data_IF_698732809329
#
_entry.id   IF_698732809329
#
_cell.length_a   1.000
_cell.length_b   1.000
_cell.length_c   1.000
_cell.angle_alpha   90.00
_cell.angle_beta   90.00
_cell.angle_gamma   90.00
#
_symmetry.space_group_name_H-M   'P 1'
#
loop_
_entity.id
_entity.type
_entity.pdbx_description
1 polymer ?
#
# COMPACT_ATOMS: atom_id res chain seq x y z
N UNK A 1 83.48 1.23 39.23
CA UNK A 1 84.46 1.65 38.69
C UNK A 1 85.52 1.25 37.72
N UNK A 2 86.16 2.30 36.85
CA UNK A 2 86.06 3.81 36.95
C UNK A 2 86.69 3.43 35.46
N UNK A 3 85.66 4.46 34.52
CA UNK A 3 84.72 6.15 34.77
C UNK A 3 83.80 5.60 33.76
N UNK A 4 83.64 6.70 32.63
CA UNK A 4 83.80 7.98 32.57
C UNK A 4 84.44 8.22 31.72
N UNK A 5 84.07 9.58 30.53
CA UNK A 5 83.09 10.62 30.48
C UNK A 5 83.27 11.25 29.29
N UNK A 6 81.73 11.77 28.90
CA UNK A 6 81.26 12.27 27.79
C UNK A 6 81.95 13.68 27.09
N UNK A 7 82.19 13.48 25.50
CA UNK A 7 81.90 14.64 25.19
C UNK A 7 81.57 14.29 23.86
N UNK A 8 80.85 15.14 22.89
CA UNK A 8 79.68 15.01 21.84
C UNK A 8 80.17 16.14 21.30
N UNK A 9 79.94 16.27 19.41
CA UNK A 9 79.56 16.50 18.59
C UNK A 9 78.98 16.36 16.99
N UNK A 10 78.56 16.69 16.51
CA UNK A 10 78.20 16.75 14.68
C UNK A 10 79.17 15.50 13.95
N UNK A 11 77.97 14.91 13.43
CA UNK A 11 78.18 15.12 11.59
C UNK A 11 76.61 14.77 11.30
N UNK A 12 76.69 15.04 9.53
CA UNK A 12 75.13 14.83 8.65
C UNK A 12 74.76 14.22 8.81
N UNK A 13 73.90 13.62 8.38
CA UNK A 13 73.42 12.20 8.16
C UNK A 13 72.06 12.13 7.08
N UNK A 14 71.94 12.53 6.03
CA UNK A 14 71.16 12.69 4.84
C UNK A 14 69.89 11.70 4.66
N UNK A 15 68.62 11.77 5.45
CA UNK A 15 67.62 10.99 5.11
C UNK A 15 66.55 11.00 3.99
N UNK A 16 66.85 9.59 3.22
CA UNK A 16 65.68 9.86 1.83
C UNK A 16 64.44 9.42 2.88
N UNK A 17 63.35 10.38 2.47
CA UNK A 17 62.01 9.94 2.95
C UNK A 17 61.21 9.25 1.85
N UNK A 18 61.34 7.55 2.68
CA UNK A 18 60.40 6.65 1.72
C UNK A 18 58.92 7.16 2.08
N UNK A 19 58.10 7.71 1.46
CA UNK A 19 56.84 7.83 1.55
C UNK A 19 55.74 6.39 1.48
N UNK A 20 55.78 5.69 2.57
CA UNK A 20 54.60 4.74 2.28
C UNK A 20 53.42 5.25 1.87
N UNK A 21 52.74 4.85 1.34
CA UNK A 21 51.53 4.77 0.56
C UNK A 21 50.73 3.81 1.62
N UNK A 22 49.65 4.25 2.50
CA UNK A 22 48.68 3.47 3.02
C UNK A 22 47.53 3.25 2.24
N UNK A 23 47.31 2.16 1.56
CA UNK A 23 46.07 1.77 0.63
C UNK A 23 45.04 1.76 1.66
N UNK A 24 44.19 2.36 2.59
CA UNK A 24 43.04 2.34 2.70
C UNK A 24 42.08 1.56 1.93
N UNK A 25 41.63 0.50 2.08
CA UNK A 25 40.57 0.01 1.55
C UNK A 25 39.02 0.48 1.99
N UNK A 26 39.01 1.72 1.71
CA UNK A 26 37.38 1.56 2.36
C UNK A 26 36.54 1.19 1.63
N UNK A 27 35.95 -0.14 2.31
CA UNK A 27 34.42 -0.87 2.01
C UNK A 27 33.75 0.00 2.37
N UNK A 28 32.97 0.47 1.30
CA UNK A 28 32.12 1.31 1.49
C UNK A 28 30.83 1.03 1.61
N UNK A 29 30.07 0.60 3.16
CA UNK A 29 28.89 0.57 3.41
C UNK A 29 27.63 0.77 2.08
N UNK A 30 27.78 0.33 1.27
CA UNK A 30 26.08 0.42 0.65
C UNK A 30 25.42 0.05 1.67
N UNK A 31 25.08 1.09 2.27
CA UNK A 31 23.57 1.38 2.99
C UNK A 31 22.85 1.16 1.58
N UNK A 32 22.05 0.22 1.70
CA UNK A 32 20.44 -0.07 1.22
C UNK A 32 20.05 1.26 0.80
N UNK A 33 20.18 2.07 -0.11
CA UNK A 33 19.37 3.44 -0.06
C UNK A 33 17.56 3.07 -0.29
N UNK A 34 16.96 3.52 0.94
CA UNK A 34 15.13 3.37 0.88
C UNK A 34 14.44 3.85 -0.37
N UNK A 35 13.61 3.03 -1.15
CA UNK A 35 13.43 3.48 -2.46
C UNK A 35 12.54 4.73 -2.80
N UNK A 36 11.75 5.05 -3.92
CA UNK A 36 11.50 6.61 -4.10
C UNK A 36 9.82 6.65 -3.79
N UNK A 37 9.31 5.57 -3.34
CA UNK A 37 8.38 5.07 -3.26
C UNK A 37 7.28 5.64 -1.36
N UNK A 38 5.95 5.81 -2.20
CA UNK A 38 5.40 6.38 -0.71
C UNK A 38 5.31 5.82 0.99
N UNK A 39 6.02 6.27 1.97
CA UNK A 39 6.16 5.31 3.57
C UNK A 39 4.59 4.88 3.34
N UNK A 40 4.50 4.09 4.73
CA UNK A 40 2.94 3.45 5.06
C UNK A 40 1.88 4.67 5.35
N UNK A 41 2.33 5.70 6.07
CA UNK A 41 1.40 6.18 6.41
C UNK A 41 2.18 8.07 5.78
N UNK A 42 1.22 8.97 6.46
CA UNK A 42 1.64 10.52 6.73
C UNK A 42 2.75 11.31 5.42
N UNK A 43 2.67 10.38 3.88
CA UNK A 43 3.39 10.46 2.85
C UNK A 43 2.79 11.47 2.05
N UNK A 44 1.97 12.21 1.93
CA UNK A 44 1.04 12.93 1.35
C UNK A 44 1.76 13.50 0.01
N UNK A 45 2.82 14.21 0.54
CA UNK A 45 3.70 14.52 -0.85
C UNK A 45 4.50 13.86 -1.54
N UNK A 46 4.19 12.67 -1.62
CA UNK A 46 5.40 11.47 -2.26
C UNK A 46 4.61 11.51 -4.08
N UNK A 47 5.47 11.57 -4.56
CA UNK A 47 4.84 11.63 -6.13
C UNK A 47 4.70 9.91 -6.78
N UNK A 48 5.01 9.10 -5.77
CA UNK A 48 4.60 7.60 -5.83
C UNK A 48 3.51 7.58 -4.77
N UNK A 49 2.20 6.41 -5.70
CA UNK A 49 1.31 5.40 -4.51
C UNK A 49 1.31 6.20 -3.14
N UNK A 50 1.51 7.97 -2.76
CA UNK A 50 1.35 8.20 -1.57
C UNK A 50 -0.01 7.62 -0.76
N UNK A 51 0.31 7.88 0.75
CA UNK A 51 -1.02 6.52 1.74
C UNK A 51 -2.15 7.54 1.76
N UNK A 52 -3.61 7.46 1.11
CA UNK A 52 -4.48 7.98 1.39
C UNK A 52 -5.37 7.48 2.81
N UNK A 53 -5.38 8.38 3.57
CA UNK A 53 -5.72 8.55 5.13
C UNK A 53 -7.59 7.66 4.76
N UNK A 54 -8.18 6.85 5.65
CA UNK A 54 -9.07 6.04 5.58
C UNK A 54 -10.24 6.98 6.72
N UNK A 55 -9.73 7.61 7.68
CA UNK A 55 -10.21 8.32 8.82
C UNK A 55 -9.94 9.71 8.58
N UNK A 56 -10.36 10.97 8.79
CA UNK A 56 -10.54 12.00 8.95
C UNK A 56 -10.50 13.14 9.93
N UNK A 57 -10.72 14.27 10.43
CA UNK A 57 -11.09 15.25 11.67
C UNK A 57 -10.01 15.46 12.31
N UNK A 58 -10.65 16.10 13.71
CA UNK A 58 -9.86 16.97 14.51
C UNK A 58 -8.57 15.96 15.40
N UNK A 59 -8.38 14.86 15.42
CA UNK A 59 -7.93 13.91 16.18
C UNK A 59 -6.63 13.20 15.23
N UNK A 60 -6.57 13.69 13.99
CA UNK A 60 -5.27 13.65 12.79
C UNK A 60 -5.88 13.07 11.52
N UNK A 61 -5.30 13.27 10.69
CA UNK A 61 -5.24 12.23 9.64
C UNK A 61 -5.24 10.82 9.45
N UNK A 62 -5.36 9.87 9.58
CA UNK A 62 -5.49 8.50 9.32
C UNK A 62 -5.75 7.75 11.23
N UNK A 63 -6.66 8.69 11.84
CA UNK A 63 -6.68 8.38 12.69
C UNK A 63 -7.82 7.91 12.77
N UNK A 64 -8.17 6.42 12.89
CA UNK A 64 -9.31 5.56 13.20
C UNK A 64 -10.23 5.63 14.29
N UNK A 65 -11.76 6.23 14.16
CA UNK A 65 -12.50 5.64 15.34
C UNK A 65 -12.79 4.62 15.27
N UNK A 66 -12.36 4.10 16.48
CA UNK A 66 -11.78 2.49 16.99
C UNK A 66 -12.49 2.35 18.11
N UNK A 67 -13.23 1.43 18.49
CA UNK A 67 -13.20 0.88 19.88
C UNK A 67 -11.88 -0.02 20.48
N UNK A 68 -11.26 0.64 21.46
CA UNK A 68 -10.00 0.52 22.09
C UNK A 68 -9.71 -0.57 23.25
N UNK A 69 -10.81 -0.54 23.57
CA UNK A 69 -11.20 -1.68 24.97
C UNK A 69 -12.67 -1.83 25.51
N UNK A 70 -12.71 -1.96 26.38
CA UNK A 70 -13.60 -2.19 27.39
C UNK A 70 -14.05 -1.22 28.96
N UNK A 71 -14.53 -0.51 29.13
CA UNK A 71 -14.73 0.34 30.86
C UNK A 71 -15.11 -0.87 31.81
N UNK A 72 -14.09 -1.22 33.09
CA UNK A 72 -14.39 -2.45 33.60
C UNK A 72 -15.19 -1.81 34.77
N UNK A 73 -15.65 -0.54 34.89
CA UNK A 73 -17.07 -0.56 35.90
C UNK A 73 -18.24 -0.44 35.31
N UNK A 74 -18.60 -0.09 33.89
CA UNK A 74 -19.63 0.65 33.30
C UNK A 74 -19.80 -0.72 32.18
N UNK A 75 -18.38 -1.68 32.21
CA UNK A 75 -18.75 -2.67 31.10
C UNK A 75 -18.82 -2.04 29.25
N UNK A 76 -18.90 -0.76 28.94
CA UNK A 76 -18.91 0.06 27.99
C UNK A 76 -18.36 -0.18 27.31
N UNK A 77 -17.85 -0.01 25.36
CA UNK A 77 -17.06 0.32 24.61
C UNK A 77 -16.47 1.45 25.08
N UNK A 78 -15.00 1.76 24.69
CA UNK A 78 -14.59 2.81 24.66
C UNK A 78 -13.99 2.94 23.92
N UNK A 79 -14.00 4.27 23.20
CA UNK A 79 -13.43 4.46 21.77
C UNK A 79 -12.84 5.17 21.71
N UNK A 80 -11.74 5.39 20.68
CA UNK A 80 -10.22 6.64 20.50
C UNK A 80 -10.74 7.17 19.05
N UNK A 81 -10.32 8.76 19.26
CA UNK A 81 -10.46 9.24 17.91
C UNK A 81 -11.70 9.74 17.34
N UNK A 82 -12.91 9.76 18.20
CA UNK A 82 -13.88 9.83 18.61
C UNK A 82 -14.78 11.18 17.50
N UNK A 83 -13.86 11.77 17.06
CA UNK A 83 -14.02 13.28 16.43
C UNK A 83 -13.36 13.01 14.60
N UNK A 84 -13.15 11.90 14.54
CA UNK A 84 -12.98 11.40 13.00
C UNK A 84 -14.02 10.65 12.76
N UNK A 85 -13.89 10.92 11.52
CA UNK A 85 -15.15 9.90 10.29
C UNK A 85 -14.00 9.16 9.06
N UNK A 86 -14.87 8.32 8.39
CA UNK A 86 -14.66 8.14 7.53
C UNK A 86 -14.23 8.96 6.39
N UNK A 87 -13.16 9.04 5.69
CA UNK A 87 -12.50 9.69 4.98
C UNK A 87 -13.81 10.68 3.56
N UNK A 88 -14.15 11.50 3.36
CA UNK A 88 -15.42 11.88 2.26
C UNK A 88 -14.21 12.57 0.57
N UNK A 89 -13.06 11.80 0.74
CA UNK A 89 -12.77 11.55 -0.36
C UNK A 89 -13.33 10.49 -1.57
N UNK A 90 -13.32 9.48 -0.30
CA UNK A 90 -14.23 8.17 -1.00
C UNK A 90 -15.60 8.63 -1.16
N UNK A 91 -16.06 8.09 -2.74
CA UNK A 91 -17.37 8.41 -2.81
C UNK A 91 -18.32 7.14 -3.25
N UNK A 92 -17.54 5.78 -3.00
CA UNK A 92 -18.09 4.61 -2.76
C UNK A 92 -16.72 3.87 -2.67
N UNK A 93 -17.93 2.58 -2.33
CA UNK A 93 -16.74 1.57 -1.78
C UNK A 93 -17.32 0.10 -2.25
N UNK A 94 -16.84 -1.15 -2.12
CA UNK A 94 -16.89 -2.36 -2.99
C UNK A 94 -18.40 -2.92 -1.86
N UNK A 95 -19.29 -3.17 -3.16
CA UNK A 95 -20.53 -3.66 -2.59
C UNK A 95 -21.20 -4.81 -2.71
N UNK A 96 -20.57 -5.77 -3.68
CA UNK A 96 -20.63 -6.81 -3.73
C UNK A 96 -19.38 -7.91 -3.69
N UNK A 97 -18.87 -9.12 -3.22
CA UNK A 97 -18.21 -10.29 -3.84
C UNK A 97 -18.68 -10.81 -5.22
N UNK A 98 -17.77 -11.27 -5.82
CA UNK A 98 -18.29 -11.24 -7.37
C UNK A 98 -17.71 -12.97 -7.36
N UNK A 99 -16.34 -13.49 -6.51
CA UNK A 99 -15.73 -14.33 -6.48
C UNK A 99 -14.76 -14.50 -4.98
N UNK A 100 -14.50 -15.58 -4.81
CA UNK A 100 -13.94 -15.59 -3.32
C UNK A 100 -12.97 -16.71 -3.48
N UNK A 101 -11.79 -17.48 -3.55
CA UNK A 101 -11.10 -18.61 -3.64
C UNK A 101 -9.69 -18.31 -2.41
N UNK A 102 -9.63 -18.29 -1.56
CA UNK A 102 -8.59 -18.76 -0.87
C UNK A 102 -7.74 -19.38 -0.59
N UNK A 103 -6.79 -18.88 -0.60
CA UNK A 103 -5.51 -20.13 -0.27
C UNK A 103 -5.93 -21.50 1.11
N UNK A 104 -4.32 -21.46 1.43
CA UNK A 104 -3.90 -22.35 2.98
C UNK A 104 -4.12 -21.48 4.20
N UNK A 105 -3.57 -21.71 4.96
CA UNK A 105 -3.30 -20.73 6.29
C UNK A 105 -4.08 -19.70 6.88
N UNK A 106 -5.70 -19.93 6.34
CA UNK A 106 -6.65 -19.08 6.73
C UNK A 106 -7.97 -20.15 7.58
N UNK A 107 -7.72 -19.21 8.97
CA UNK A 107 -8.57 -20.19 9.95
C UNK A 107 -10.43 -19.78 9.76
N UNK A 108 -10.87 -20.19 10.04
CA UNK A 108 -12.45 -20.49 9.55
C UNK A 108 -12.85 -18.94 10.08
N UNK A 109 -12.69 -18.37 11.37
CA UNK A 109 -13.03 -16.58 11.14
C UNK A 109 -12.83 -15.72 9.94
N UNK A 110 -11.84 -15.82 9.38
CA UNK A 110 -11.69 -15.04 8.61
C UNK A 110 -11.35 -15.08 6.89
N UNK A 111 -12.31 -16.14 6.92
CA UNK A 111 -12.70 -16.57 5.52
C UNK A 111 -14.21 -15.91 5.51
N UNK A 112 -14.85 -14.78 6.12
CA UNK A 112 -16.24 -13.87 5.55
C UNK A 112 -15.65 -13.26 4.48
N UNK A 113 -15.93 -13.39 3.41
CA UNK A 113 -15.38 -12.58 2.21
C UNK A 113 -16.62 -11.29 2.53
N UNK A 114 -18.02 -11.05 3.32
CA UNK A 114 -18.58 -10.22 3.34
C UNK A 114 -17.87 -9.27 4.32
N UNK A 115 -16.80 -9.09 4.91
CA UNK A 115 -15.91 -7.98 5.53
C UNK A 115 -15.33 -7.22 5.12
N UNK A 116 -14.52 -7.49 3.45
CA UNK A 116 -14.09 -6.66 2.63
C UNK A 116 -15.66 -5.62 1.97
N UNK A 117 -16.57 -5.70 2.71
CA UNK A 117 -17.90 -4.87 1.72
C UNK A 117 -17.78 -3.52 2.61
N UNK A 118 -18.34 -2.01 1.88
CA UNK A 118 -18.64 -1.40 2.93
C UNK A 118 -17.57 -0.34 3.18
N UNK A 119 -17.23 0.86 4.12
CA UNK A 119 -16.79 1.82 4.34
C UNK A 119 -15.64 0.74 5.36
N UNK A 120 -14.29 1.27 5.23
CA UNK A 120 -13.15 1.15 5.66
C UNK A 120 -13.98 1.45 7.42
N UNK A 121 -13.33 0.80 8.48
CA UNK A 121 -14.15 0.82 9.90
C UNK A 121 -12.16 1.15 10.62
N UNK A 122 -11.20 0.98 10.50
CA UNK A 122 -9.88 0.53 10.59
C UNK A 122 -9.57 -0.51 11.26
N UNK A 123 -10.38 -1.19 11.70
CA UNK A 123 -10.42 -2.65 12.57
C UNK A 123 -9.86 -3.49 11.74
N UNK A 124 -8.39 -3.77 12.73
CA UNK A 124 -7.74 -4.96 11.80
C UNK A 124 -8.02 -6.13 11.67
N UNK A 125 -9.17 -6.31 12.92
CA UNK A 125 -10.11 -8.12 12.18
C UNK A 125 -11.19 -7.59 12.16
N UNK A 126 -11.37 -6.76 11.72
CA UNK A 126 -12.77 -6.78 10.28
C UNK A 126 -12.11 -7.09 8.92
N UNK A 127 -11.67 -7.72 8.59
CA UNK A 127 -11.14 -8.63 7.73
C UNK A 127 -11.26 -9.58 6.94
N UNK A 128 -11.18 -9.84 5.29
CA UNK A 128 -10.86 -11.53 4.87
C UNK A 128 -9.65 -11.84 4.22
N UNK A 129 -9.33 -12.86 4.77
CA UNK A 129 -7.63 -13.14 4.49
C UNK A 129 -7.95 -13.80 3.57
N UNK A 130 -7.11 -13.78 2.32
CA UNK A 130 -6.76 -14.76 1.24
C UNK A 130 -6.07 -15.60 1.57
N UNK A 131 -5.14 -15.95 2.15
CA UNK A 131 -4.22 -17.27 2.09
C UNK A 131 -3.08 -17.39 1.69
N UNK A 132 -1.90 -17.60 2.78
CA UNK A 132 -0.31 -17.72 1.42
C UNK A 132 -0.28 -19.35 1.18
N UNK A 133 0.82 -19.50 0.96
CA UNK A 133 1.47 -20.59 0.39
C UNK A 133 2.56 -20.90 0.61
N UNK A 134 2.89 -22.22 1.34
CA UNK A 134 4.49 -22.71 1.17
C UNK A 134 4.93 -22.72 -0.33
N UNK A 135 6.13 -22.80 -0.28
CA UNK A 135 7.12 -22.72 -1.56
C UNK A 135 7.03 -24.34 -2.02
N UNK A 136 7.04 -25.20 -1.38
CA UNK A 136 6.15 -26.73 -1.82
C UNK A 136 5.04 -26.53 -2.31
N UNK A 137 3.99 -25.70 -2.03
CA UNK A 137 2.79 -26.04 -2.67
C UNK A 137 2.70 -25.29 -3.68
N UNK A 138 3.37 -24.04 -4.09
CA UNK A 138 3.95 -22.87 -5.15
C UNK A 138 4.30 -23.98 -6.34
N UNK A 139 5.91 -24.53 -5.70
CA UNK A 139 5.90 -25.80 -7.00
C UNK A 139 5.28 -26.57 -7.07
N UNK A 140 4.39 -27.39 -6.34
CA UNK A 140 3.33 -27.99 -6.63
C UNK A 140 2.00 -27.52 -7.96
N UNK A 141 2.55 -26.42 -7.89
CA UNK A 141 1.07 -25.80 -8.72
C UNK A 141 -0.20 -25.12 -8.11
N UNK A 142 -0.35 -24.76 -7.14
CA UNK A 142 -1.08 -24.47 -5.91
C UNK A 142 -1.54 -22.59 -6.57
N UNK A 143 -2.57 -22.20 -6.48
CA UNK A 143 -2.58 -20.72 -6.98
C UNK A 143 -2.66 -19.89 -6.09
N UNK A 144 -2.13 -18.72 -5.38
CA UNK A 144 -2.21 -17.59 -4.37
C UNK A 144 -4.04 -17.47 -3.76
N UNK A 145 -4.09 -17.09 -2.82
CA UNK A 145 -5.65 -16.76 -2.68
C UNK A 145 -5.94 -15.69 -3.53
N UNK A 146 -7.22 -15.45 -4.08
CA UNK A 146 -7.73 -13.96 -4.33
C UNK A 146 -9.27 -13.60 -4.15
N UNK A 147 -9.41 -12.78 -4.37
CA UNK A 147 -11.45 -12.16 -3.98
C UNK A 147 -11.27 -11.19 -5.35
N UNK A 148 -12.62 -11.18 -5.55
CA UNK A 148 -13.11 -10.14 -7.07
C UNK A 148 -14.54 -9.44 -6.87
N UNK A 149 -14.38 -8.01 -5.84
CA UNK A 149 -15.15 -7.30 -5.75
C UNK A 149 -15.89 -6.52 -6.76
N UNK A 150 -17.19 -5.97 -6.97
CA UNK A 150 -17.78 -5.46 -7.88
C UNK A 150 -18.40 -3.95 -6.95
N UNK A 151 -18.66 -2.84 -7.57
CA UNK A 151 -18.78 -1.71 -6.80
C UNK A 151 -20.65 -1.38 -8.00
N UNK A 152 -21.02 -0.36 -6.90
CA UNK A 152 -22.49 -0.24 -6.97
C UNK A 152 -22.35 1.02 -8.55
N UNK A 153 -21.64 1.65 -8.61
CA UNK A 153 -21.00 2.71 -9.19
C UNK A 153 -19.55 2.94 -9.40
N UNK A 154 -19.65 2.50 -11.45
CA UNK A 154 -18.16 2.23 -11.51
C UNK A 154 -17.16 3.69 -11.16
N UNK A 155 -15.90 3.02 -11.41
CA UNK A 155 -14.69 3.71 -10.95
C UNK A 155 -13.69 4.15 -12.43
N UNK A 156 -13.53 4.99 -12.30
CA UNK A 156 -13.36 5.78 -13.39
C UNK A 156 -11.69 6.89 -13.89
N UNK A 157 -11.08 6.46 -14.64
CA UNK A 157 -10.06 7.36 -14.46
C UNK A 157 -10.14 8.76 -14.80
N UNK A 158 -9.06 9.43 -13.26
CA UNK A 158 -9.10 10.94 -13.07
C UNK A 158 -8.32 11.20 -13.04
N UNK A 159 -7.89 12.43 -12.32
CA UNK A 159 -6.51 13.36 -12.07
C UNK A 159 -5.86 12.45 -10.66
N UNK A 160 -4.53 11.39 -10.78
CA UNK A 160 -3.94 10.90 -9.64
C UNK A 160 -5.24 9.55 -9.64
N UNK A 161 -4.51 9.65 -7.78
CA UNK A 161 -5.21 7.98 -7.33
C UNK A 161 -7.16 8.00 -7.90
N UNK A 162 -7.12 7.12 -8.03
CA UNK A 162 -8.64 6.82 -8.28
C UNK A 162 -9.28 5.94 -7.35
N UNK A 163 -8.41 4.57 -6.95
CA UNK A 163 -9.08 4.23 -5.21
C UNK A 163 -7.87 3.71 -4.56
N UNK A 164 -8.07 3.28 -3.13
CA UNK A 164 -7.25 2.88 -2.47
C UNK A 164 -7.89 1.57 -1.50
N UNK A 165 -6.27 0.28 -1.67
CA UNK A 165 -7.19 -0.93 -1.08
C UNK A 165 -6.33 -0.70 0.82
N UNK A 166 -7.80 -1.19 1.36
CA UNK A 166 -6.94 -1.31 2.93
C UNK A 166 -6.86 -2.70 3.81
N UNK A 167 -5.56 -3.23 3.39
CA UNK A 167 -5.47 -3.82 4.59
C UNK A 167 -4.49 -4.21 6.11
N UNK A 168 -4.47 -5.01 6.81
CA UNK A 168 -4.28 -4.74 8.39
C UNK A 168 -3.17 -4.32 8.76
N UNK A 169 -1.80 -4.38 7.66
CA UNK A 169 -0.79 -4.02 8.26
C UNK A 169 -0.27 -3.02 9.23
N UNK A 170 1.05 -3.24 9.76
CA UNK A 170 1.33 -2.73 11.41
C UNK A 170 2.55 -2.30 10.96
N UNK A 171 3.08 -0.86 11.74
CA UNK A 171 4.45 -0.88 11.84
C UNK A 171 4.76 -1.33 13.03
N UNK A 172 5.96 -2.29 12.88
CA UNK A 172 6.32 -3.26 14.07
C UNK A 172 7.16 -2.26 14.96
N UNK A 173 7.64 -2.63 16.11
CA UNK A 173 8.24 -2.38 17.70
C UNK A 173 9.58 -3.17 17.29
N UNK A 174 9.54 -4.20 16.18
CA UNK A 174 10.96 -4.86 16.40
C UNK A 174 10.17 -6.51 16.52
N UNK A 175 11.44 -7.23 17.49
CA UNK A 175 11.15 -8.33 17.30
C UNK A 175 11.56 -9.56 16.09
N UNK A 176 10.39 -10.37 15.56
CA UNK A 176 10.86 -10.78 14.31
C UNK A 176 11.05 -9.98 13.51
N UNK A 177 10.62 -9.01 13.43
CA UNK A 177 11.07 -7.98 12.14
C UNK A 177 11.70 -6.32 12.18
N UNK A 178 12.07 -5.62 11.37
CA UNK A 178 12.60 -4.36 12.18
C UNK A 178 11.96 -3.20 12.82
N UNK A 179 12.36 -2.42 14.21
CA UNK A 179 11.49 -1.89 14.43
C UNK A 179 11.15 -0.38 13.64
N UNK A 180 9.87 0.21 13.16
CA UNK A 180 10.05 1.72 12.01
C UNK A 180 9.47 1.46 11.14
N UNK A 181 9.93 -0.61 10.55
CA UNK A 181 9.38 -0.71 9.18
C UNK A 181 8.03 -1.28 9.32
N UNK A 182 7.12 -2.06 8.27
CA UNK A 182 5.84 -2.58 8.24
C UNK A 182 6.05 -3.85 8.18
N UNK A 183 5.14 -4.54 9.01
CA UNK A 183 4.62 -5.88 8.96
C UNK A 183 3.58 -5.66 7.70
N UNK A 184 3.50 -6.34 6.34
CA UNK A 184 2.76 -5.97 5.70
C UNK A 184 2.78 -7.55 4.88
N UNK A 185 1.56 -7.75 3.90
CA UNK A 185 1.08 -8.96 3.49
C UNK A 185 0.64 -8.64 1.99
N UNK A 186 1.23 -8.90 0.82
CA UNK A 186 1.38 -8.08 0.32
C UNK A 186 -0.04 -8.45 -0.99
N UNK A 187 -0.43 -7.77 -2.08
CA UNK A 187 -1.17 -8.36 -3.32
C UNK A 187 -0.80 -7.37 -4.27
N UNK A 188 -1.16 -8.23 -5.91
CA UNK A 188 -1.36 -7.71 -6.59
C UNK A 188 -2.75 -7.08 -7.20
N UNK A 189 -3.37 -6.12 -7.74
CA UNK A 189 -4.68 -4.96 -8.01
C UNK A 189 -4.37 -5.24 -9.50
N UNK A 190 -5.53 -5.87 -9.97
CA UNK A 190 -6.39 -6.23 -11.15
C UNK A 190 -7.43 -5.71 -11.17
N UNK A 191 -7.80 -5.09 -12.67
CA UNK A 191 -9.11 -4.36 -12.98
C UNK A 191 -9.93 -4.62 -14.16
N UNK A 192 -10.99 -4.55 -13.78
CA UNK A 192 -11.85 -5.13 -15.18
C UNK A 192 -13.24 -4.01 -15.18
N UNK A 193 -13.82 -4.15 -16.67
CA UNK A 193 -15.15 -3.29 -16.88
C UNK A 193 -16.49 -4.71 -16.86
N UNK A 194 -15.44 -5.76 -17.36
CA UNK A 194 -16.82 -7.01 -17.43
C UNK A 194 -16.64 -8.13 -16.80
N UNK A 195 -15.40 -8.50 -15.33
CA UNK A 195 -15.35 -9.31 -14.60
C UNK A 195 -14.69 -10.67 -15.18
N UNK A 196 -14.11 -10.09 -16.30
CA UNK A 196 -13.58 -11.31 -17.41
C UNK A 196 -12.08 -11.21 -18.01
N UNK A 197 -11.94 -9.97 -18.26
CA UNK A 197 -11.06 -9.27 -18.85
C UNK A 197 -10.35 -8.06 -17.59
N UNK A 198 -9.05 -8.78 -16.48
CA UNK A 198 -8.53 -8.00 -15.77
C UNK A 198 -7.07 -7.75 -16.47
N UNK A 199 -6.92 -6.19 -16.44
CA UNK A 199 -5.45 -5.30 -16.63
C UNK A 199 -4.95 -5.19 -14.94
N UNK A 200 -3.63 -6.06 -14.77
CA UNK A 200 -2.85 -5.72 -13.96
C UNK A 200 -2.08 -4.45 -13.24
N UNK A 201 -2.54 -3.36 -12.54
CA UNK A 201 -1.47 -2.24 -12.08
C UNK A 201 0.18 -2.79 -12.05
N UNK A 202 0.69 -1.99 -12.92
CA UNK A 202 2.26 -2.25 -12.64
C UNK A 202 3.08 -1.88 -11.75
N UNK A 203 3.25 -2.77 -10.71
CA UNK A 203 4.23 -2.48 -9.99
C UNK A 203 5.49 -2.86 -9.67
N UNK A 204 6.08 -2.39 -8.75
CA UNK A 204 7.66 -2.78 -8.54
C UNK A 204 8.04 -2.92 -6.68
N UNK A 205 8.95 -4.15 -6.99
CA UNK A 205 9.18 -4.69 -5.54
C UNK A 205 11.13 -4.23 -5.49
N UNK A 206 11.73 -3.50 -4.18
CA UNK A 206 13.22 -3.59 -4.56
C UNK A 206 13.65 -4.03 -2.93
N UNK A 207 12.34 -4.89 -2.00
CA UNK A 207 13.06 -5.76 -1.08
C UNK A 207 14.10 -6.28 -1.42
N UNK A 208 15.48 -6.54 -0.55
CA UNK A 208 16.41 -7.54 -1.23
C UNK A 208 16.68 -8.93 -0.75
N UNK A 209 15.71 -9.62 -0.12
CA UNK A 209 15.50 -10.52 0.18
C UNK A 209 14.41 -10.86 1.13
N UNK A 210 13.98 -12.55 0.81
CA UNK A 210 12.88 -12.89 2.18
C UNK A 210 12.97 -12.76 3.75
N UNK A 211 11.87 -11.85 3.88
CA UNK A 211 12.22 -11.33 5.55
C UNK A 211 11.53 -12.53 6.63
N UNK A 212 10.71 -13.66 5.96
CA UNK A 212 10.04 -15.05 6.87
C UNK A 212 8.95 -14.67 8.05
N UNK A 213 8.21 -15.15 8.19
CA UNK A 213 7.16 -15.46 8.54
C UNK A 213 6.25 -14.00 9.38
N UNK A 214 7.12 -13.41 10.49
CA UNK A 214 6.25 -12.27 10.67
C UNK A 214 7.93 -11.14 10.60
N UNK A 215 8.30 -11.03 9.32
CA UNK A 215 9.48 -10.34 9.07
C UNK A 215 8.71 -8.98 8.66
N UNK A 216 9.18 -7.65 8.30
CA UNK A 216 9.01 -6.61 8.27
C UNK A 216 9.65 -5.95 6.83
N UNK A 217 9.02 -5.37 5.88
CA UNK A 217 9.32 -4.56 4.35
C UNK A 217 9.74 -3.29 4.94
N UNK A 218 10.07 -2.63 4.20
CA UNK A 218 10.62 -1.12 4.49
C UNK A 218 9.38 -0.37 3.39
N UNK A 219 8.40 -0.08 3.01
CA UNK A 219 7.09 0.29 2.38
C UNK A 219 7.72 1.42 1.11
N UNK A 220 8.98 2.00 1.04
CA UNK A 220 9.45 2.79 0.45
C UNK A 220 10.20 2.02 -1.11
N UNK A 221 10.30 0.61 -0.53
CA UNK A 221 10.66 0.14 -1.65
C UNK A 221 9.96 -0.90 -2.37
N UNK A 222 8.63 -0.35 -2.06
CA UNK A 222 7.55 -1.00 -2.45
C UNK A 222 6.37 -0.07 -3.42
N UNK A 223 5.74 -0.49 -5.04
CA UNK A 223 4.69 0.55 -5.13
C UNK A 223 3.91 -0.45 -5.91
N UNK A 224 2.95 0.34 -6.11
CA UNK A 224 1.77 -0.34 -6.34
C UNK A 224 1.37 -1.79 -6.54
N UNK A 225 1.63 -2.34 -4.96
CA UNK A 225 1.15 -3.29 -4.22
C UNK A 225 0.20 -3.09 -2.78
N UNK A 226 -1.02 -3.45 -2.83
CA UNK A 226 -1.41 -3.36 -1.75
C UNK A 226 -1.25 -3.91 -0.58
N UNK A 227 -1.12 -3.54 0.55
CA UNK A 227 -0.72 -4.26 1.94
C UNK A 227 0.22 -3.03 2.21
N UNK A 228 1.42 -2.55 1.76
CA UNK A 228 2.28 -1.40 2.09
C UNK A 228 1.93 -0.58 2.56
N UNK A 229 0.39 -0.12 3.29
CA UNK A 229 -0.08 1.05 3.88
C UNK A 229 -0.63 0.58 5.74
N UNK A 230 -0.30 1.02 6.39
CA UNK A 230 -0.83 1.03 7.45
C UNK A 230 -1.77 0.98 7.71
N UNK A 231 -2.56 0.24 8.82
CA UNK A 231 -4.01 0.10 8.77
C UNK A 231 -4.54 -0.93 9.55
N UNK A 232 -3.91 -0.24 11.17
CA UNK A 232 -3.61 -0.78 12.59
C UNK A 232 -3.43 -0.13 13.79
N UNK A 233 -3.59 -0.81 14.69
CA UNK A 233 -3.41 0.09 16.11
C UNK A 233 -3.83 1.47 16.37
N UNK A 234 -5.15 1.84 15.62
CA UNK A 234 -5.52 3.11 15.32
C UNK A 234 -5.51 4.10 14.34
N UNK A 235 -4.13 3.58 13.43
CA UNK A 235 -4.22 3.97 11.95
C UNK A 235 -4.31 3.26 11.18
N UNK A 236 -5.25 4.30 10.19
CA UNK A 236 -6.01 4.14 8.81
C UNK A 236 -5.56 4.76 7.82
N UNK A 237 -4.55 3.95 6.63
CA UNK A 237 -4.39 4.52 5.59
C UNK A 237 -4.20 3.40 4.70
N UNK A 238 -4.52 3.77 3.27
CA UNK A 238 -4.97 2.60 1.91
C UNK A 238 -4.18 2.75 1.13
N UNK A 239 -3.18 1.73 0.63
CA UNK A 239 -2.75 1.83 -0.54
C UNK A 239 -3.47 2.47 -1.81
N UNK A 240 -2.72 3.59 -2.75
CA UNK A 240 -3.29 3.82 -3.61
C UNK A 240 -3.13 3.78 -4.55
N UNK A 241 -4.28 3.75 -5.83
CA UNK A 241 -3.95 3.01 -7.01
C UNK A 241 -4.54 3.88 -7.85
N UNK A 242 -3.79 4.21 -9.36
CA UNK A 242 -4.10 5.46 -10.02
C UNK A 242 -4.20 4.46 -11.43
N UNK A 243 -5.11 4.49 -12.53
CA UNK A 243 -5.68 3.88 -13.83
C UNK A 243 -5.09 4.53 -14.78
N UNK A 244 -4.21 5.76 -14.73
CA UNK A 244 -3.35 6.49 -15.68
C UNK A 244 -2.38 5.31 -15.80
N UNK A 245 -2.08 4.62 -14.67
CA UNK A 245 -0.50 3.57 -15.42
C UNK A 245 -0.94 2.60 -16.12
N UNK A 246 -2.22 2.20 -16.65
CA UNK A 246 -2.91 1.26 -17.66
C UNK A 246 -3.23 1.80 -18.92
N UNK A 247 -2.89 3.10 -19.08
CA UNK A 247 -3.02 3.71 -20.42
C UNK A 247 -2.48 2.65 -21.26
N UNK A 248 -1.45 2.24 -21.02
CA UNK A 248 -0.79 1.92 -21.66
C UNK A 248 -0.75 -0.09 -21.99
N UNK A 249 -1.53 -0.78 -21.09
CA UNK A 249 -1.77 -1.89 -21.26
C UNK A 249 -2.29 -2.61 -22.75
N UNK A 250 -2.37 -4.25 -22.98
CA UNK A 250 -2.56 -4.56 -23.75
C UNK A 250 -4.24 -4.92 -24.46
N UNK A 251 -4.81 -5.12 -22.45
CA UNK A 251 -6.57 -5.12 -23.00
C UNK A 251 -7.21 -3.76 -22.73
N UNK A 252 -6.38 -2.37 -22.35
CA UNK A 252 -7.25 -1.10 -22.59
C UNK A 252 -6.76 -0.74 -23.95
N UNK A 253 -5.60 -1.15 -24.59
CA UNK A 253 -5.35 -0.59 -25.89
C UNK A 253 -6.56 -1.80 -27.15
N UNK A 254 -7.36 -2.70 -26.73
CA UNK A 254 -8.33 -3.64 -27.57
C UNK A 254 -9.45 -3.34 -26.95
N UNK A 255 -9.90 -1.95 -26.27
CA UNK A 255 -11.20 -2.18 -25.50
C UNK A 255 -11.57 -2.97 -25.02
N UNK A 256 -11.04 -4.14 -24.14
CA UNK A 256 -11.74 -5.13 -23.19
C UNK A 256 -11.46 -4.61 -21.97
N UNK A 257 -10.63 -3.59 -21.21
CA UNK A 257 -10.74 -2.85 -19.99
C UNK A 257 -10.72 -1.10 -20.63
N UNK A 258 -11.96 -0.71 -20.19
CA UNK A 258 -12.00 0.61 -20.11
C UNK A 258 -12.06 1.27 -18.75
N UNK A 259 -11.04 1.98 -18.47
CA UNK A 259 -10.62 2.73 -17.81
C UNK A 259 -11.60 4.08 -16.88
N UNK A 260 -12.46 4.19 -17.70
CA UNK A 260 -13.36 5.29 -17.45
C UNK A 260 -14.71 4.48 -16.73
N UNK A 261 -14.78 3.03 -17.13
CA UNK A 261 -15.55 2.26 -16.51
C UNK A 261 -15.42 0.64 -15.71
N UNK A 262 -14.31 0.66 -14.75
CA UNK A 262 -14.28 0.07 -14.01
C UNK A 262 -15.70 -0.51 -13.08
N UNK A 263 -15.26 -1.51 -12.94
CA UNK A 263 -17.02 -2.13 -12.54
C UNK A 263 -16.41 -3.46 -11.62
N UNK A 264 -15.29 -3.96 -12.05
CA UNK A 264 -14.42 -4.83 -10.69
C UNK A 264 -13.46 -4.61 -10.31
N UNK A 265 -12.61 -5.05 -9.05
CA UNK A 265 -11.23 -5.27 -8.83
C UNK A 265 -11.08 -6.86 -8.31
N UNK A 266 -9.87 -6.86 -8.52
CA UNK A 266 -9.48 -8.16 -8.05
C UNK A 266 -8.27 -7.84 -7.16
N UNK A 267 -8.06 -8.51 -5.79
CA UNK A 267 -6.68 -8.50 -5.11
C UNK A 267 -6.51 -10.23 -5.72
N UNK A 268 -4.84 -10.04 -5.57
CA UNK A 268 -4.69 -11.81 -6.01
C UNK A 268 -3.12 -11.56 -5.12
N UNK A 269 -3.35 -12.62 -3.73
CA UNK A 269 -2.22 -12.53 -2.61
C UNK A 269 -1.10 -12.75 -3.10
N UNK A 270 -0.10 -12.61 -2.58
CA UNK A 270 2.10 -12.69 -2.84
C UNK A 270 2.12 -13.40 -1.96
N UNK A 271 2.55 -14.35 -1.81
CA UNK A 271 3.16 -15.59 -1.33
C UNK A 271 4.64 -14.91 -1.26
N UNK A 272 5.42 -14.49 0.04
CA UNK A 272 6.36 -13.59 -0.07
C UNK A 272 7.61 -14.66 -0.32
N UNK A 273 8.01 -15.53 -1.15
CA UNK A 273 8.95 -16.52 -1.24
C UNK A 273 9.90 -15.83 -2.16
N UNK A 274 9.88 -14.87 -2.91
CA UNK A 274 10.44 -14.00 -4.46
C UNK A 274 10.10 -15.22 -5.74
N UNK A 275 8.89 -16.17 -5.61
CA UNK A 275 8.34 -16.80 -7.03
C UNK A 275 7.79 -15.97 -7.53
N UNK A 276 6.94 -14.98 -6.89
CA UNK A 276 5.92 -14.23 -7.85
C UNK A 276 7.10 -12.77 -7.97
N UNK A 277 6.61 -12.24 -9.30
CA UNK A 277 7.53 -10.94 -9.71
C UNK A 277 6.98 -9.66 -9.86
N UNK A 278 7.53 -8.43 -9.85
CA UNK A 278 6.57 -7.57 -10.16
C UNK A 278 7.35 -7.21 -11.84
N UNK A 279 6.44 -5.77 -11.64
CA UNK A 279 6.40 -5.16 -14.08
C UNK A 279 8.17 -5.42 -14.31
N UNK A 280 8.58 -5.22 -13.69
CA UNK A 280 10.30 -4.96 -13.99
C UNK A 280 10.82 -6.71 -13.86
N UNK A 281 10.45 -7.41 -13.54
CA UNK A 281 10.91 -8.67 -12.98
C UNK A 281 11.93 -9.22 -11.88
N UNK A 282 11.41 -8.11 -11.06
CA UNK A 282 12.24 -8.46 -9.42
C UNK A 282 11.14 -9.14 -8.90
N UNK A 283 12.06 -10.36 -7.95
CA UNK A 283 10.94 -11.17 -6.64
C UNK A 283 10.48 -9.80 -5.96
N UNK A 284 8.87 -10.37 -5.44
CA UNK A 284 8.65 -9.60 -4.45
C UNK A 284 8.33 -10.91 -3.18
N UNK A 285 8.87 -9.98 -1.81
CA UNK A 285 8.99 -10.79 -1.11
C UNK A 285 8.19 -9.57 0.01
N UNK A 286 7.71 -10.45 1.14
CA UNK A 286 6.92 -10.17 2.32
C UNK A 286 7.02 -11.15 3.52
N UNK A 287 6.12 -11.12 4.23
CA UNK A 287 5.81 -12.05 5.52
C UNK A 287 5.46 -12.90 4.93
N UNK A 288 6.12 -13.98 4.81
CA UNK A 288 5.64 -15.30 4.63
C UNK A 288 6.76 -16.70 5.44
N UNK A 289 6.30 -17.60 5.55
CA UNK A 289 4.94 -18.24 5.42
C UNK A 289 3.69 -18.01 6.67
N UNK A 290 3.00 -17.24 6.62
CA UNK A 290 2.13 -16.28 7.87
C UNK A 290 0.66 -18.00 8.40
N UNK A 291 0.02 -17.37 9.11
CA UNK A 291 -0.49 -18.70 9.45
C UNK A 291 -1.82 -17.92 10.82
N UNK A 292 -3.22 -18.50 10.44
CA UNK A 292 -3.95 -17.90 11.40
C UNK A 292 -5.16 -17.21 10.21
N UNK A 293 -4.66 -15.96 10.13
CA UNK A 293 -5.27 -15.17 8.70
C UNK A 293 -4.16 -14.22 7.93
N UNK A 294 -3.01 -15.84 7.55
CA UNK A 294 -2.15 -15.32 7.16
C UNK A 294 -2.70 -15.59 4.96
N UNK A 295 -2.09 -14.87 4.39
CA UNK A 295 -2.14 -14.26 2.85
C UNK A 295 -2.82 -12.56 3.26
N UNK A 296 -2.97 -12.12 2.26
CA UNK A 296 -2.94 -10.73 2.17
C UNK A 296 -4.76 -10.46 2.97
N UNK A 297 -4.86 -9.67 3.71
CA UNK A 297 -5.94 -9.33 4.77
C UNK A 297 -6.93 -7.91 4.52
N UNK A 298 -7.85 -8.50 3.48
CA UNK A 298 -8.65 -7.07 3.07
C UNK A 298 -9.72 -6.59 4.12
N UNK A 299 -9.43 -5.63 4.00
CA UNK A 299 -10.43 -4.62 5.11
C UNK A 299 -11.56 -4.19 3.96
N UNK A 300 -11.08 -3.05 3.38
CA UNK A 300 -11.95 -2.65 2.64
C UNK A 300 -11.26 -2.26 0.80
N UNK A 301 -12.24 -1.62 0.12
CA UNK A 301 -11.66 -0.68 -1.54
C UNK A 301 -12.35 0.65 -1.73
N UNK A 302 -12.03 1.52 -1.37
CA UNK A 302 -12.85 3.01 -1.21
C UNK A 302 -12.48 3.54 -2.75
N UNK A 303 -13.58 3.95 -3.07
CA UNK A 303 -13.53 4.55 -4.69
C UNK A 303 -13.25 5.80 -4.40
N UNK A 304 -12.52 6.52 -5.27
CA UNK A 304 -12.21 7.95 -4.94
C UNK A 304 -13.15 9.02 -6.44
N UNK A 305 -12.40 8.56 -7.38
CA UNK A 305 -13.02 8.68 -9.01
C UNK A 305 -14.03 8.09 -9.62
N UNK A 306 -15.30 8.25 -9.75
CA UNK A 306 -16.72 7.15 -10.05
C UNK A 306 -17.47 7.89 -11.04
N UNK A 307 -17.75 7.22 -11.70
CA UNK A 307 -18.61 7.84 -13.23
C UNK A 307 -19.83 8.21 -12.71
N UNK A 308 -19.92 9.84 -13.15
CA UNK A 308 -21.24 10.74 -12.49
C UNK A 308 -22.61 10.49 -12.73
N UNK A 309 -23.47 10.02 -12.03
CA UNK A 309 -24.55 9.64 -12.16
C UNK A 309 -25.57 10.54 -13.31
N UNK A 310 -26.16 10.14 -13.55
CA UNK A 310 -26.99 10.62 -14.92
C UNK A 310 -28.04 11.65 -14.31
N UNK A 311 -28.14 11.73 -13.28
CA UNK A 311 -28.92 12.87 -12.37
C UNK A 311 -28.11 14.42 -12.33
N UNK A 312 -26.74 13.54 -11.56
CA UNK A 312 -25.98 14.66 -11.78
C UNK A 312 -25.39 15.56 -13.32
N UNK A 313 -25.57 15.37 -13.65
CA UNK A 313 -25.33 15.63 -15.05
C UNK A 313 -26.50 16.04 -15.24
N UNK A 314 -27.52 15.54 -15.57
CA UNK A 314 -28.89 16.44 -15.71
C UNK A 314 -28.34 17.73 -15.10
N UNK A 315 -28.41 17.87 -13.96
CA UNK A 315 -28.29 19.18 -12.61
C UNK A 315 -27.39 20.06 -13.20
N UNK A 316 -26.09 19.50 -13.47
CA UNK A 316 -25.08 20.28 -14.41
C UNK A 316 -25.52 21.00 -15.59
N UNK A 317 -26.38 20.26 -16.68
CA UNK A 317 -26.52 20.89 -18.14
C UNK A 317 -27.55 22.13 -18.05
N UNK A 318 -28.36 21.63 -16.70
CA UNK A 318 -29.79 22.44 -16.33
C UNK A 318 -28.80 23.86 -15.54
N UNK A 319 -28.06 23.64 -14.51
CA UNK A 319 -27.22 24.89 -14.11
C UNK A 319 -26.59 25.71 -15.05
N UNK A 320 -26.12 24.96 -15.82
CA UNK A 320 -25.08 26.23 -17.32
C UNK A 320 -26.19 26.72 -18.35
N UNK A 321 -27.49 25.91 -19.03
CA UNK A 321 -28.14 26.29 -19.26
C UNK A 321 -29.54 27.69 -19.02
N UNK A 322 -29.64 27.69 -17.70
CA UNK A 322 -29.68 28.87 -16.67
C UNK A 322 -29.03 29.80 -16.80
N UNK A 323 -27.43 29.68 -15.97
CA UNK A 323 -26.96 30.72 -16.62
C UNK A 323 -26.55 31.43 -17.68
N UNK A 324 -26.26 30.75 -18.71
CA UNK A 324 -26.49 30.98 -20.33
C UNK A 324 -27.43 31.85 -20.49
N UNK A 325 -28.85 31.51 -20.39
CA UNK A 325 -30.41 31.99 -20.13
C UNK A 325 -30.24 33.25 -19.32
N UNK A 326 -29.54 33.47 -18.19
CA UNK A 326 -29.09 34.77 -17.27
C UNK A 326 -28.49 35.67 -18.19
N UNK A 327 -27.53 35.54 -18.74
CA UNK A 327 -26.57 36.40 -19.22
C UNK A 327 -27.15 36.96 -20.48
N UNK A 328 -27.63 36.14 -21.15
CA UNK A 328 -28.46 36.94 -22.42
C UNK A 328 -29.65 37.90 -22.13
N UNK A 329 -30.40 37.71 -20.76
CA UNK A 329 -31.34 38.46 -20.23
C UNK A 329 -30.69 39.91 -19.83
N UNK A 330 -29.44 39.86 -19.28
CA UNK A 330 -28.77 40.75 -18.95
C UNK A 330 -28.49 41.76 -20.02
N UNK A 331 -27.44 40.68 -21.27
CA UNK A 331 -27.20 41.62 -22.24
C UNK A 331 -28.38 42.24 -22.97
N UNK A 332 -29.93 41.53 -22.78
CA UNK A 332 -30.82 42.17 -23.50
C UNK A 332 -31.58 43.85 -23.19
N UNK A 333 -30.80 44.03 -21.95
CA UNK A 333 -31.57 45.36 -20.94
C UNK A 333 -30.65 46.24 -20.84
N UNK A 334 -29.08 45.69 -21.03
CA UNK A 334 -28.30 46.70 -21.66
C UNK A 334 -28.18 47.80 -22.69
#
# INVERSE_FOLDING_TARGET
MVEGSVTAMHSLRIFRFVRWLLFTWSVGLLALQAGPYAASSSDSGNAYDAPIAGFVGPDGEGKANIQSGIDLETEQPIYINTNNYVNPVFKGWATTVVDYSPASNVDSQWRNASQALGAVTGDYTHVVSLGDLTAAQIASGAKPGSITLGFSQAICNGIGTDFAVFENALVSSGGAGVAGQTFAELAFVEVSTDGLNFARLPSVSLTPSAVGQYGTVDPTNIYNLAGKSVNNDGDSWGTAFDLDSLVNDSLVKLGLVNLDEINYIRIVDIPGTGTYLDSLGNPIYDASVTTGSGGFDLEAIGAINVVPEPSAMALLLVGIGSLCWRRRRVEAVS
#
